data_IF_474296868182
#
_entry.id   IF_474296868182
#
_cell.length_a   1.000
_cell.length_b   1.000
_cell.length_c   1.000
_cell.angle_alpha   90.00
_cell.angle_beta   90.00
_cell.angle_gamma   90.00
#
_symmetry.space_group_name_H-M   'P 1'
#
loop_
_entity.id
_entity.type
_entity.pdbx_description
1 polymer ?
#
# COMPACT_ATOMS: atom_id res chain seq x y z
N UNK A 1 43.32 -37.58 -67.69
CA UNK A 1 42.00 -37.83 -66.59
C UNK A 1 42.85 -37.19 -65.22
N UNK A 2 42.29 -35.86 -65.31
CA UNK A 2 42.24 -35.41 -64.06
C UNK A 2 40.73 -35.16 -63.10
N UNK A 3 41.34 -35.98 -62.30
CA UNK A 3 39.88 -35.68 -61.21
C UNK A 3 39.94 -34.48 -59.86
N UNK A 4 39.09 -33.58 -60.09
CA UNK A 4 39.06 -32.44 -59.16
C UNK A 4 38.64 -32.92 -57.83
N UNK A 5 38.65 -33.20 -57.13
CA UNK A 5 37.66 -33.11 -55.93
C UNK A 5 37.44 -31.62 -55.34
N UNK A 6 35.87 -31.40 -55.15
CA UNK A 6 35.65 -30.31 -54.82
C UNK A 6 35.52 -30.76 -52.99
N UNK A 7 35.91 -30.39 -51.98
CA UNK A 7 35.81 -29.66 -50.71
C UNK A 7 35.10 -28.97 -50.16
N UNK A 8 34.01 -29.26 -50.11
CA UNK A 8 32.52 -28.39 -49.40
C UNK A 8 32.60 -27.81 -47.98
N UNK A 9 33.32 -27.14 -47.58
CA UNK A 9 33.11 -26.10 -46.28
C UNK A 9 31.96 -26.12 -45.47
N UNK A 10 31.51 -26.99 -44.46
CA UNK A 10 30.19 -26.31 -44.07
C UNK A 10 30.38 -25.77 -42.96
N UNK A 11 29.97 -24.30 -43.02
CA UNK A 11 30.19 -23.44 -41.69
C UNK A 11 28.62 -23.98 -40.83
N UNK A 12 29.10 -24.61 -39.60
CA UNK A 12 28.51 -24.66 -38.72
C UNK A 12 27.96 -23.05 -38.25
N UNK A 13 26.83 -22.90 -38.54
CA UNK A 13 26.77 -21.44 -37.53
C UNK A 13 25.76 -21.58 -36.23
N UNK A 14 26.44 -22.20 -34.99
CA UNK A 14 26.15 -22.12 -33.69
C UNK A 14 25.37 -20.95 -33.27
N UNK A 15 23.92 -21.42 -33.41
CA UNK A 15 23.05 -20.27 -32.36
C UNK A 15 23.04 -20.58 -31.22
N UNK A 16 23.84 -19.35 -31.16
CA UNK A 16 23.61 -19.15 -28.86
C UNK A 16 22.35 -18.87 -29.07
N UNK A 17 21.79 -19.59 -28.40
CA UNK A 17 20.43 -19.76 -27.47
C UNK A 17 20.75 -18.83 -25.91
N UNK A 18 20.71 -17.17 -26.69
CA UNK A 18 20.80 -16.77 -25.59
C UNK A 18 19.49 -17.26 -24.47
N UNK A 19 19.47 -17.67 -23.48
CA UNK A 19 19.02 -18.25 -22.31
C UNK A 19 17.88 -16.99 -21.66
N UNK A 20 17.02 -16.65 -21.57
CA UNK A 20 16.22 -14.92 -20.91
C UNK A 20 16.70 -15.09 -19.93
N UNK A 21 18.22 -13.78 -19.27
CA UNK A 21 18.08 -13.77 -17.96
C UNK A 21 17.40 -13.54 -16.79
N UNK A 22 16.68 -14.77 -16.08
CA UNK A 22 15.65 -14.11 -15.13
C UNK A 22 15.60 -13.03 -14.93
N UNK A 23 14.47 -12.17 -14.95
CA UNK A 23 14.36 -10.55 -14.23
C UNK A 23 14.73 -10.70 -12.58
N UNK A 24 15.59 -10.21 -12.78
CA UNK A 24 15.90 -9.75 -11.27
C UNK A 24 14.63 -9.15 -10.60
N UNK A 25 14.55 -9.46 -9.27
CA UNK A 25 12.77 -8.76 -8.51
C UNK A 25 13.07 -7.84 -8.63
N UNK A 26 11.69 -7.29 -8.90
CA UNK A 26 11.66 -5.55 -8.53
C UNK A 26 11.45 -5.52 -6.84
N UNK A 27 12.12 -4.39 -6.41
CA UNK A 27 12.18 -4.05 -5.09
C UNK A 27 11.49 -2.47 -4.79
N UNK A 28 10.10 -2.99 -4.26
CA UNK A 28 9.04 -2.18 -3.84
C UNK A 28 9.18 -1.86 -2.47
N UNK A 29 9.37 -0.51 -2.67
CA UNK A 29 9.19 -0.05 -0.91
C UNK A 29 7.55 0.27 -1.05
N UNK A 30 6.49 0.09 -0.03
CA UNK A 30 5.25 0.03 0.07
C UNK A 30 4.36 0.41 0.88
N UNK A 31 3.48 1.81 1.08
CA UNK A 31 2.88 2.07 2.10
C UNK A 31 2.18 0.62 2.71
N UNK A 32 1.33 0.49 3.66
CA UNK A 32 0.68 -0.54 4.20
C UNK A 32 -0.67 -0.52 3.86
N UNK A 33 -1.30 0.66 3.61
CA UNK A 33 -2.57 1.08 3.23
C UNK A 33 -3.39 0.63 1.64
N UNK A 34 -1.69 0.69 0.62
CA UNK A 34 -2.02 -0.35 -0.48
C UNK A 34 -1.58 -1.14 -0.59
N UNK A 35 -1.08 -2.19 -0.12
CA UNK A 35 -0.75 -3.73 0.31
C UNK A 35 -1.58 -4.53 -0.65
N UNK A 36 -2.61 -4.76 -0.20
CA UNK A 36 -4.15 -5.30 -0.37
C UNK A 36 -4.48 -4.97 -1.62
N UNK A 37 -4.49 -4.46 -2.05
CA UNK A 37 -4.63 -3.39 -3.86
C UNK A 37 -3.46 -3.84 -4.11
N UNK A 38 -2.12 -3.98 -4.05
CA UNK A 38 -1.05 -3.77 -4.59
C UNK A 38 -1.12 -5.39 -5.04
N UNK A 39 -1.14 -6.31 -3.76
CA UNK A 39 -0.88 -7.67 -4.07
C UNK A 39 -1.72 -8.46 -5.16
N UNK A 40 -2.93 -7.74 -4.92
CA UNK A 40 -3.67 -8.40 -5.95
C UNK A 40 -3.34 -8.25 -7.79
N UNK A 41 -2.75 -7.01 -7.84
CA UNK A 41 -2.25 -6.22 -9.04
C UNK A 41 -0.60 -7.18 -9.14
N UNK A 42 -0.23 -7.62 -8.40
CA UNK A 42 1.16 -8.19 -8.84
C UNK A 42 0.97 -9.28 -8.81
N UNK A 43 -0.09 -10.26 -8.99
CA UNK A 43 -0.20 -11.27 -8.98
C UNK A 43 -0.59 -11.58 -10.26
N UNK A 44 -1.60 -10.63 -11.31
CA UNK A 44 -2.17 -10.89 -12.50
C UNK A 44 -0.69 -10.65 -13.10
N UNK A 45 -0.10 -9.23 -12.73
CA UNK A 45 1.15 -9.10 -13.81
C UNK A 45 2.62 -9.60 -13.50
N UNK A 46 2.92 -10.49 -12.65
CA UNK A 46 3.83 -11.67 -12.62
C UNK A 46 3.30 -12.59 -13.55
N UNK A 47 1.76 -13.31 -13.58
CA UNK A 47 1.84 -14.31 -14.74
C UNK A 47 1.54 -14.24 -15.64
N UNK A 48 1.44 -12.53 -16.29
CA UNK A 48 1.64 -11.81 -17.70
C UNK A 48 3.37 -11.61 -17.93
N UNK A 49 3.90 -11.00 -17.29
CA UNK A 49 5.69 -10.53 -17.56
C UNK A 49 6.13 -11.51 -17.29
N UNK A 50 5.92 -12.19 -16.18
CA UNK A 50 7.21 -13.52 -15.67
C UNK A 50 7.74 -12.44 -14.06
N UNK A 51 7.34 -11.17 -14.28
CA UNK A 51 8.07 -10.22 -12.91
C UNK A 51 7.83 -10.72 -11.71
N UNK A 52 8.97 -10.58 -10.80
CA UNK A 52 8.84 -11.16 -9.19
C UNK A 52 8.85 -9.16 -8.85
N UNK A 53 8.68 -9.63 -7.41
CA UNK A 53 8.68 -8.71 -6.75
C UNK A 53 9.19 -8.87 -5.45
N UNK A 54 10.11 -8.09 -4.65
CA UNK A 54 10.49 -8.14 -3.17
C UNK A 54 10.45 -7.06 -2.48
N UNK A 55 9.20 -7.09 -1.40
CA UNK A 55 8.72 -5.85 -0.83
C UNK A 55 9.21 -5.79 0.97
N UNK A 56 9.13 -4.38 0.54
CA UNK A 56 9.50 -3.78 1.78
C UNK A 56 7.92 -2.89 2.24
N UNK A 57 6.99 -3.09 3.44
CA UNK A 57 6.33 -2.42 3.74
C UNK A 57 6.14 -2.09 5.01
N UNK A 58 5.53 -0.48 5.15
CA UNK A 58 5.78 -0.38 6.47
C UNK A 58 4.61 1.02 6.59
N UNK A 59 4.69 1.88 7.64
CA UNK A 59 3.88 2.96 8.06
C UNK A 59 4.59 4.20 7.06
N UNK A 60 3.96 5.43 6.94
CA UNK A 60 4.54 6.81 6.26
C UNK A 60 6.28 7.27 7.09
N UNK A 61 5.85 7.28 8.61
CA UNK A 61 7.58 7.36 9.01
C UNK A 61 8.93 5.97 9.03
N UNK A 62 8.26 4.76 9.07
CA UNK A 62 9.17 3.35 9.06
C UNK A 62 10.12 4.03 7.35
N UNK A 63 8.89 4.14 6.21
CA UNK A 63 9.00 3.81 5.27
C UNK A 63 10.10 5.18 4.90
N UNK A 64 10.14 6.60 5.45
CA UNK A 64 10.81 7.53 5.56
C UNK A 64 12.31 7.09 5.84
N UNK A 65 12.33 6.66 7.01
CA UNK A 65 13.29 6.21 7.20
C UNK A 65 13.87 5.41 6.52
N UNK A 66 13.75 4.01 5.99
CA UNK A 66 14.12 3.23 4.97
C UNK A 66 14.39 3.87 3.53
N UNK A 67 14.08 4.84 3.20
CA UNK A 67 14.18 5.18 1.87
C UNK A 67 15.18 6.23 2.39
N UNK A 68 15.31 7.00 3.31
CA UNK A 68 16.36 8.07 3.27
C UNK A 68 17.59 7.93 3.94
N UNK A 69 17.00 6.42 4.30
CA UNK A 69 18.98 5.57 4.62
C UNK A 69 19.45 5.26 3.53
N UNK A 70 18.92 5.31 2.25
CA UNK A 70 19.58 5.08 1.03
C UNK A 70 19.30 2.86 0.98
N UNK A 71 18.38 2.39 1.35
CA UNK A 71 18.27 0.89 1.07
C UNK A 71 17.60 0.72 -0.52
N UNK A 72 18.07 0.44 -1.38
CA UNK A 72 17.92 -0.09 -2.80
C UNK A 72 16.27 -0.59 -3.13
N UNK A 73 15.76 -0.03 -4.20
CA UNK A 73 14.48 -0.18 -4.78
C UNK A 73 14.63 0.52 -5.75
N UNK A 74 13.83 -0.26 -6.26
CA UNK A 74 13.49 -0.23 -7.83
C UNK A 74 11.95 0.99 -8.46
N UNK A 75 11.29 0.96 -6.70
CA UNK A 75 9.76 1.33 -7.01
C UNK A 75 9.58 1.76 -5.81
N UNK A 76 8.77 2.88 -5.45
CA UNK A 76 8.25 3.49 -4.08
C UNK A 76 6.79 3.61 -4.46
N UNK A 77 5.65 3.57 -3.18
CA UNK A 77 4.72 3.48 -3.47
C UNK A 77 4.07 4.65 -2.19
N UNK A 78 4.30 5.65 -1.83
CA UNK A 78 4.21 6.43 -0.47
C UNK A 78 2.94 7.22 -0.20
N UNK A 79 2.83 7.84 0.72
CA UNK A 79 1.75 8.88 0.84
C UNK A 79 2.10 10.71 0.27
N UNK A 80 1.69 11.22 -0.48
CA UNK A 80 1.83 12.37 -1.14
C UNK A 80 2.28 13.14 -0.39
N UNK A 81 2.41 13.50 0.89
CA UNK A 81 3.59 14.25 1.78
C UNK A 81 5.13 13.65 1.45
N UNK A 82 4.96 12.81 2.11
CA UNK A 82 6.33 12.06 1.93
C UNK A 82 6.63 12.01 0.36
N UNK A 83 6.24 11.78 -0.63
CA UNK A 83 6.46 11.58 -1.93
C UNK A 83 6.86 13.17 -2.15
N UNK A 84 6.35 14.53 -2.04
CA UNK A 84 6.88 15.91 -2.42
C UNK A 84 7.87 16.16 -1.27
N UNK A 85 8.30 15.63 -0.23
CA UNK A 85 9.88 15.51 -0.01
C UNK A 85 10.99 14.74 0.01
N UNK A 86 10.34 13.78 -0.98
CA UNK A 86 11.36 12.59 -1.64
C UNK A 86 11.76 13.40 -2.96
N UNK A 87 10.58 14.04 -3.46
CA UNK A 87 11.52 14.99 -4.82
C UNK A 87 12.03 16.39 -4.74
N UNK A 88 12.15 16.73 -3.35
CA UNK A 88 12.66 18.15 -2.81
C UNK A 88 14.06 17.39 -2.48
N UNK A 89 14.35 16.27 -2.08
CA UNK A 89 15.41 16.34 -1.46
C UNK A 89 16.38 15.52 -2.71
N UNK A 90 15.62 15.12 -3.97
CA UNK A 90 16.48 14.39 -5.22
C UNK A 90 16.26 13.27 -4.94
N UNK A 91 15.58 12.62 -4.16
CA UNK A 91 15.47 10.68 -4.19
C UNK A 91 14.71 10.47 -4.98
N UNK A 92 14.33 11.37 -6.21
CA UNK A 92 13.40 10.05 -7.20
C UNK A 92 13.98 10.80 -8.32
N UNK A 93 13.67 9.68 -9.09
CA UNK A 93 14.07 10.29 -11.04
C UNK A 93 12.65 11.48 -11.08
N UNK A 94 13.28 12.65 -11.87
CA UNK A 94 12.27 13.37 -11.85
C UNK A 94 11.56 13.04 -13.27
N UNK A 95 10.35 13.57 -12.77
CA UNK A 95 8.81 13.03 -14.09
C UNK A 95 8.53 11.58 -14.04
N UNK A 96 8.80 10.76 -13.03
CA UNK A 96 8.85 9.20 -12.96
C UNK A 96 7.49 9.22 -11.56
N UNK A 97 6.73 10.46 -11.24
CA UNK A 97 5.34 10.02 -9.82
C UNK A 97 4.13 10.27 -11.00
N UNK A 98 3.48 8.99 -10.67
CA UNK A 98 2.00 8.67 -10.75
C UNK A 98 1.16 8.86 -9.49
N UNK A 99 0.41 9.21 -10.11
CA UNK A 99 -0.49 9.52 -8.60
C UNK A 99 -2.00 7.77 -8.67
N UNK A 100 -1.76 7.69 -7.78
CA UNK A 100 -2.70 6.00 -7.48
C UNK A 100 -4.39 6.32 -7.03
N UNK A 101 -4.52 7.04 -6.01
CA UNK A 101 -5.79 7.66 -5.74
C UNK A 101 -5.45 8.17 -4.10
N UNK A 102 -6.66 8.12 -3.32
CA UNK A 102 -6.68 8.32 -2.08
C UNK A 102 -7.88 7.30 -1.36
N UNK A 103 -7.35 7.31 -0.02
CA UNK A 103 -8.00 6.40 0.77
C UNK A 103 -8.36 7.43 2.44
N UNK A 104 -10.18 6.86 2.47
CA UNK A 104 -10.62 7.41 3.98
C UNK A 104 -10.29 6.53 4.57
N UNK A 105 -10.43 7.02 5.94
CA UNK A 105 -10.33 6.43 7.70
C UNK A 105 -11.89 5.88 7.74
N UNK A 106 -11.87 4.83 8.32
CA UNK A 106 -13.42 4.34 8.58
C UNK A 106 -12.95 3.35 9.74
N UNK A 107 -14.40 3.20 10.22
CA UNK A 107 -14.39 1.81 11.24
C UNK A 107 -14.97 0.36 10.74
N UNK A 108 -13.97 -0.29 11.20
CA UNK A 108 -13.84 -1.64 11.10
C UNK A 108 -14.87 -2.59 12.49
N UNK A 109 -15.43 -3.60 12.07
CA UNK A 109 -15.85 -4.13 13.19
C UNK A 109 -15.57 -6.25 13.01
N UNK A 110 -15.91 -7.09 13.43
CA UNK A 110 -15.59 -8.51 13.33
C UNK A 110 -16.93 -8.67 12.32
N UNK A 111 -16.75 -9.47 11.40
CA UNK A 111 -17.39 -9.80 10.78
C UNK A 111 -18.80 -10.95 11.08
N UNK A 112 -20.09 -10.43 11.25
CA UNK A 112 -21.11 -10.67 11.92
C UNK A 112 -21.45 -10.15 13.29
N UNK A 113 -20.32 -9.06 13.44
CA UNK A 113 -20.78 -8.00 14.83
C UNK A 113 -21.73 -7.44 14.39
N UNK A 114 -21.86 -6.34 15.49
CA UNK A 114 -23.33 -5.66 15.26
C UNK A 114 -22.44 -4.45 14.89
N UNK A 115 -23.17 -3.41 13.81
CA UNK A 115 -22.46 -2.37 13.29
C UNK A 115 -22.66 -1.10 14.23
N UNK A 116 -21.98 -0.31 14.97
CA UNK A 116 -22.15 0.95 15.50
C UNK A 116 -22.72 1.96 14.76
N UNK A 117 -23.61 2.92 15.29
CA UNK A 117 -23.91 4.00 14.46
C UNK A 117 -22.65 5.10 14.48
N UNK A 118 -22.03 5.39 13.62
CA UNK A 118 -20.90 6.27 13.12
C UNK A 118 -21.72 7.31 12.17
N UNK A 119 -22.90 7.22 11.52
CA UNK A 119 -23.44 8.62 10.59
C UNK A 119 -22.82 10.00 10.85
N UNK A 120 -23.02 10.31 12.32
CA UNK A 120 -22.29 11.93 12.96
C UNK A 120 -21.23 11.66 13.89
N UNK A 121 -20.83 13.01 14.16
CA UNK A 121 -19.85 13.01 14.88
C UNK A 121 -20.15 12.70 16.38
N UNK A 122 -21.58 13.11 16.74
CA UNK A 122 -21.92 12.37 18.13
C UNK A 122 -22.16 10.88 18.24
N UNK A 123 -22.89 10.37 17.22
CA UNK A 123 -23.00 9.18 16.91
C UNK A 123 -21.50 8.31 16.83
N UNK A 124 -20.48 8.76 16.14
CA UNK A 124 -18.96 8.14 16.45
C UNK A 124 -18.40 8.62 17.33
N UNK A 125 -18.74 9.40 18.16
CA UNK A 125 -17.84 9.45 19.83
C UNK A 125 -18.62 8.56 20.55
N UNK A 126 -19.95 8.52 20.58
CA UNK A 126 -20.83 7.66 21.40
C UNK A 126 -20.50 6.15 21.28
N UNK A 127 -20.25 5.56 20.06
CA UNK A 127 -19.90 4.52 19.50
C UNK A 127 -18.63 3.95 19.97
N UNK A 128 -17.50 5.10 19.76
CA UNK A 128 -16.36 4.77 20.37
C UNK A 128 -16.14 4.82 22.00
N UNK A 129 -16.73 5.78 22.84
CA UNK A 129 -17.24 5.56 24.28
C UNK A 129 -17.74 4.38 24.72
N UNK A 130 -18.50 4.15 24.51
CA UNK A 130 -19.51 2.58 24.57
C UNK A 130 -18.26 0.91 24.10
N UNK A 131 -17.62 1.06 22.81
CA UNK A 131 -16.66 0.19 22.49
C UNK A 131 -16.03 -0.30 24.21
N UNK A 132 -15.50 -1.64 23.99
CA UNK A 132 -14.76 -2.15 24.93
C UNK A 132 -13.30 -2.13 24.79
N UNK A 133 -12.65 -1.92 23.80
CA UNK A 133 -11.48 -1.96 23.08
C UNK A 133 -11.64 -1.54 21.56
N UNK A 134 -10.80 -0.40 21.47
CA UNK A 134 -10.77 0.24 19.88
C UNK A 134 -8.93 0.09 19.60
N UNK A 135 -9.14 -0.70 18.06
CA UNK A 135 -7.81 -0.97 17.69
C UNK A 135 -7.15 0.16 16.98
N UNK A 136 -6.33 0.30 16.69
CA UNK A 136 -5.58 1.71 15.62
C UNK A 136 -4.40 1.52 16.06
N UNK A 137 -3.54 2.14 14.98
CA UNK A 137 -2.20 2.37 14.27
C UNK A 137 -1.72 2.71 15.20
N UNK A 138 -0.58 2.77 16.08
CA UNK A 138 0.11 3.59 17.26
C UNK A 138 0.66 4.66 16.75
N UNK A 139 0.39 5.86 16.93
CA UNK A 139 1.41 7.22 16.49
C UNK A 139 2.73 7.19 16.60
N UNK A 140 3.03 6.34 17.64
CA UNK A 140 4.69 6.48 17.51
C UNK A 140 5.01 5.49 16.47
N UNK A 141 4.70 4.81 15.90
CA UNK A 141 5.46 4.02 14.24
C UNK A 141 4.93 4.69 13.25
N UNK A 142 4.64 6.43 13.05
CA UNK A 142 4.55 7.08 11.72
C UNK A 142 3.27 6.83 11.13
N UNK A 143 2.15 5.89 11.58
CA UNK A 143 1.39 5.85 10.66
C UNK A 143 -0.20 6.53 10.36
N UNK A 144 -0.13 7.08 9.28
CA UNK A 144 -1.05 8.57 9.34
C UNK A 144 -2.24 8.46 9.79
N UNK A 145 -3.35 7.28 9.30
CA UNK A 145 -4.53 6.90 10.29
C UNK A 145 -4.27 7.26 12.35
N UNK A 146 -3.20 6.54 12.52
CA UNK A 146 -3.28 6.29 13.75
C UNK A 146 -2.82 7.82 14.27
N UNK A 147 -2.16 8.73 13.88
CA UNK A 147 -1.53 9.51 13.98
C UNK A 147 -2.99 10.71 14.05
N UNK A 148 -3.73 10.62 13.11
CA UNK A 148 -4.96 11.16 12.81
C UNK A 148 -5.60 11.19 13.78
N UNK A 149 -6.03 10.09 13.71
CA UNK A 149 -7.10 9.12 15.10
C UNK A 149 -7.04 9.62 16.16
N UNK A 150 -5.26 9.43 16.62
CA UNK A 150 -4.99 10.23 18.19
C UNK A 150 -5.33 11.80 18.61
N UNK A 151 -4.66 12.46 17.38
CA UNK A 151 -5.42 14.09 17.45
C UNK A 151 -6.69 14.19 17.38
N UNK A 152 -7.89 13.63 16.70
CA UNK A 152 -9.42 13.24 16.43
C UNK A 152 -9.80 13.33 18.02
N UNK A 153 -9.30 11.76 18.63
CA UNK A 153 -9.58 12.06 20.03
C UNK A 153 -9.52 12.78 21.10
N UNK A 154 -8.30 13.53 20.72
CA UNK A 154 -8.47 14.89 21.46
C UNK A 154 -9.22 15.55 21.01
N UNK A 155 -9.53 16.34 19.92
CA UNK A 155 -10.54 17.23 19.64
C UNK A 155 -12.08 16.84 19.81
N UNK A 156 -12.01 15.79 20.04
CA UNK A 156 -13.36 15.19 21.18
C UNK A 156 -13.46 15.23 22.33
N UNK A 157 -12.31 15.65 22.50
CA UNK A 157 -12.19 15.33 24.31
C UNK A 157 -12.54 13.98 24.87
N UNK A 158 -12.10 13.04 24.21
CA UNK A 158 -12.46 11.67 24.95
C UNK A 158 -10.43 10.62 24.95
N UNK A 159 -9.85 11.40 24.64
CA UNK A 159 -8.60 11.13 24.45
C UNK A 159 -8.10 9.70 25.40
N UNK A 160 -8.24 10.46 26.64
CA UNK A 160 -8.09 9.52 27.80
C UNK A 160 -9.04 8.48 28.37
N UNK A 161 -10.33 8.14 27.49
CA UNK A 161 -11.32 7.18 27.85
C UNK A 161 -10.76 6.21 26.33
N UNK A 162 -10.15 6.79 25.92
CA UNK A 162 -9.98 5.64 24.36
C UNK A 162 -8.39 5.18 25.04
N UNK A 163 -7.87 6.05 25.42
CA UNK A 163 -6.28 5.61 25.66
C UNK A 163 -6.20 3.96 27.09
N UNK A 164 -7.50 4.14 28.03
CA UNK A 164 -7.80 3.20 28.80
C UNK A 164 -8.13 1.78 28.03
N UNK A 165 -8.26 1.72 26.53
CA UNK A 165 -9.10 0.74 25.89
C UNK A 165 -8.33 0.40 24.65
N UNK A 166 -7.38 1.48 23.82
CA UNK A 166 -6.78 1.14 22.85
C UNK A 166 -6.05 0.25 22.34
N UNK A 167 -5.75 -0.96 21.83
CA UNK A 167 -5.08 -1.90 21.49
C UNK A 167 -4.44 -0.93 19.98
N UNK A 168 -2.96 -0.76 20.52
CA UNK A 168 -2.22 -0.02 19.78
C UNK A 168 -1.28 -1.46 18.74
N UNK A 169 -0.83 -1.04 17.61
CA UNK A 169 -0.65 -2.21 16.25
C UNK A 169 0.20 -1.25 15.75
N UNK A 170 0.98 -2.21 14.86
CA UNK A 170 2.34 -1.57 14.06
C UNK A 170 2.01 -0.79 12.85
N UNK A 171 0.61 -1.50 12.71
CA UNK A 171 -0.13 -1.36 11.02
C UNK A 171 -1.65 -0.79 10.83
N UNK A 172 -1.84 -0.56 10.65
CA UNK A 172 -3.37 -0.71 10.34
C UNK A 172 -4.20 -2.33 9.90
N UNK A 173 -3.34 -2.87 9.44
CA UNK A 173 -3.60 -4.16 8.82
C UNK A 173 -3.61 -5.00 10.14
N UNK A 174 -2.43 -5.56 11.09
CA UNK A 174 -2.72 -5.52 12.25
C UNK A 174 -3.62 -5.24 13.46
N UNK A 175 -4.69 -3.81 13.25
CA UNK A 175 -4.87 -3.79 13.34
C UNK A 175 -6.68 -4.43 13.19
N UNK A 176 -6.91 -4.65 12.45
CA UNK A 176 -8.34 -5.42 11.24
C UNK A 176 -7.79 -7.01 11.92
N UNK A 177 -6.70 -7.56 12.00
CA UNK A 177 -6.36 -8.92 12.62
C UNK A 177 -6.70 -9.17 14.13
N UNK A 178 -6.45 -7.82 14.68
CA UNK A 178 -7.01 -7.74 16.35
C UNK A 178 -8.61 -7.88 16.56
N UNK A 179 -9.33 -7.29 15.67
CA UNK A 179 -10.64 -7.20 15.04
C UNK A 179 -11.14 -8.49 15.09
N UNK A 180 -10.91 -8.86 13.25
CA UNK A 180 -11.23 -10.22 13.48
C UNK A 180 -10.42 -11.65 14.59
N UNK A 181 -9.57 -11.31 15.42
CA UNK A 181 -9.39 -12.34 15.65
C UNK A 181 -10.47 -12.47 17.56
N UNK A 182 -11.03 -11.11 17.55
CA UNK A 182 -11.68 -10.89 18.33
C UNK A 182 -10.97 -10.29 19.49
N UNK A 183 -9.38 -10.07 19.81
CA UNK A 183 -8.62 -9.26 20.63
C UNK A 183 -9.24 -7.54 20.83
N UNK A 184 -10.05 -7.23 19.90
CA UNK A 184 -10.30 -5.78 19.89
C UNK A 184 -12.01 -5.81 19.33
N UNK A 185 -12.67 -5.22 19.88
CA UNK A 185 -13.95 -5.03 19.12
C UNK A 185 -14.39 -4.29 17.94
N UNK A 186 -13.54 -2.97 17.45
CA UNK A 186 -13.06 -2.05 16.85
C UNK A 186 -11.86 -1.60 16.29
N UNK A 187 -12.10 -1.01 15.14
CA UNK A 187 -10.69 -0.85 14.40
C UNK A 187 -10.76 0.89 13.74
N UNK A 188 -10.04 1.82 14.43
CA UNK A 188 -10.48 2.83 13.46
C UNK A 188 -8.87 2.96 12.41
N UNK A 189 -9.02 2.64 11.59
CA UNK A 189 -8.16 2.89 10.16
C UNK A 189 -8.36 3.26 8.76
N UNK A 190 -7.78 3.13 7.81
CA UNK A 190 -7.77 3.37 6.73
C UNK A 190 -8.98 2.16 6.08
N UNK A 191 -9.61 2.06 5.00
CA UNK A 191 -10.47 0.95 4.73
C UNK A 191 -10.28 0.20 4.07
N UNK A 192 -8.79 0.39 3.37
CA UNK A 192 -8.46 -0.64 2.42
C UNK A 192 -7.53 -1.41 3.14
N UNK A 193 -6.84 -0.92 4.62
CA UNK A 193 -6.61 -2.15 5.29
C UNK A 193 -7.64 -3.41 5.86
N UNK A 194 -8.71 -2.46 6.12
CA UNK A 194 -10.05 -3.08 6.99
C UNK A 194 -10.42 -4.59 5.72
N UNK A 195 -10.59 -4.11 4.58
CA UNK A 195 -10.93 -4.76 3.35
C UNK A 195 -10.03 -5.35 2.91
N UNK A 196 -8.61 -5.62 3.01
CA UNK A 196 -7.90 -6.73 2.87
C UNK A 196 -7.95 -7.73 4.09
N UNK A 197 -8.21 -8.08 5.08
CA UNK A 197 -8.41 -8.85 6.08
C UNK A 197 -9.72 -9.01 6.85
N UNK A 198 -9.25 -11.06 6.15
CA UNK A 198 -10.70 -11.47 6.25
C UNK A 198 -11.56 -11.79 7.19
N UNK A 199 -12.69 -11.52 8.33
CA UNK A 199 -13.16 -11.77 8.76
C UNK A 199 -13.71 -10.73 9.52
N UNK A 200 -13.66 -9.68 8.75
CA UNK A 200 -13.73 -8.08 8.92
C UNK A 200 -14.50 -7.53 8.54
N UNK A 201 -15.59 -6.78 8.63
CA UNK A 201 -16.71 -5.91 8.53
C UNK A 201 -16.15 -4.52 8.37
N UNK A 202 -16.29 -3.54 7.34
CA UNK A 202 -15.93 -2.02 7.04
C UNK A 202 -17.30 -2.19 7.52
N UNK A 203 -17.38 -0.89 8.54
CA UNK A 203 -18.82 -0.13 9.12
C UNK A 203 -19.06 0.99 8.29
N UNK A 204 -18.14 1.60 8.09
CA UNK A 204 -18.48 2.79 6.85
C UNK A 204 -17.36 3.68 7.17
N UNK A 205 -17.31 4.71 6.37
CA UNK A 205 -16.28 5.94 6.52
C UNK A 205 -16.29 6.93 8.02
N UNK A 206 -15.56 7.49 8.18
CA UNK A 206 -15.64 8.56 9.38
C UNK A 206 -16.88 9.94 8.82
N UNK A 207 -17.95 10.68 9.99
CA UNK A 207 -18.27 11.61 9.46
C UNK A 207 -17.64 12.25 8.73
N UNK A 208 -18.02 12.92 7.21
CA UNK A 208 -17.69 13.75 6.91
C UNK A 208 -16.57 15.08 7.37
N UNK A 209 -17.83 15.33 8.29
CA UNK A 209 -16.89 16.98 8.97
C UNK A 209 -15.78 16.20 9.83
N UNK A 210 -15.14 14.59 9.80
CA UNK A 210 -14.24 14.30 11.00
C UNK A 210 -13.62 13.34 9.92
N UNK A 211 -14.10 13.30 8.39
CA UNK A 211 -12.85 12.39 7.61
C UNK A 211 -11.94 13.20 7.48
N UNK A 212 -10.54 12.18 7.24
CA UNK A 212 -9.27 12.63 6.98
C UNK A 212 -8.87 11.56 5.65
N UNK A 213 -8.39 12.22 4.54
CA UNK A 213 -8.13 11.19 3.67
C UNK A 213 -6.45 11.43 3.17
N UNK A 214 -5.63 10.04 2.70
CA UNK A 214 -4.23 9.95 2.15
C UNK A 214 -4.41 9.52 1.00
N UNK A 215 -4.07 10.53 -0.14
CA UNK A 215 -3.57 10.02 -0.90
C UNK A 215 -1.98 9.29 -1.49
N UNK A 216 -1.91 8.46 -1.96
CA UNK A 216 -0.45 7.50 -2.21
C UNK A 216 -0.42 7.94 -3.90
N UNK A 217 0.92 8.25 -4.22
CA UNK A 217 1.61 8.20 -5.27
C UNK A 217 2.78 6.99 -5.43
N UNK A 218 3.13 6.73 -6.91
CA UNK A 218 4.15 5.86 -7.10
C UNK A 218 5.05 6.74 -7.65
N UNK A 219 5.94 6.40 -7.64
CA UNK A 219 7.57 7.15 -8.25
C UNK A 219 8.74 6.47 -8.41
N UNK A 220 9.55 6.47 -9.38
CA UNK A 220 10.83 5.55 -9.66
C UNK A 220 12.12 6.45 -8.64
N UNK A 221 12.80 5.60 -7.43
CA UNK A 221 14.24 6.13 -6.87
C UNK A 221 14.66 6.67 -8.17
N UNK A 222 16.09 7.40 -7.24
CA UNK A 222 17.07 8.00 -8.42
C UNK A 222 18.04 6.62 -8.39
N UNK A 223 17.98 6.12 -7.54
CA UNK A 223 19.02 4.68 -7.31
C UNK A 223 18.51 3.62 -7.61
N UNK A 224 17.75 3.71 -8.57
CA UNK A 224 17.19 2.80 -8.93
C UNK A 224 17.63 1.58 -10.24
N UNK A 225 17.87 0.49 -9.66
CA UNK A 225 18.79 -0.80 -10.70
C UNK A 225 17.93 -0.95 -11.82
N UNK A 226 16.20 -1.12 -11.91
CA UNK A 226 15.32 -1.00 -13.13
C UNK A 226 14.49 -0.23 -13.10
N UNK A 227 14.94 0.62 -13.39
CA UNK A 227 13.70 1.84 -14.05
C UNK A 227 12.67 1.51 -15.43
N UNK A 228 13.43 0.71 -16.27
CA UNK A 228 12.28 0.44 -17.03
C UNK A 228 11.36 -0.83 -16.50
N UNK A 229 11.22 -1.83 -15.83
CA UNK A 229 10.61 -2.71 -15.15
C UNK A 229 9.73 -1.72 -14.17
N UNK A 230 9.93 -0.91 -13.56
CA UNK A 230 9.14 -0.65 -12.54
C UNK A 230 8.45 0.68 -13.26
N UNK A 231 8.86 1.39 -13.98
CA UNK A 231 7.99 2.36 -15.26
C UNK A 231 6.88 1.51 -15.68
N UNK A 232 7.40 0.03 -16.52
CA UNK A 232 6.02 -0.76 -16.45
C UNK A 232 5.23 -0.61 -16.09
N UNK A 233 5.37 -1.44 -14.73
CA UNK A 233 4.46 -1.57 -13.52
C UNK A 233 3.56 -0.41 -12.90
N UNK A 234 4.38 0.59 -12.82
CA UNK A 234 3.62 2.23 -12.74
C UNK A 234 2.71 2.22 -13.89
N UNK A 235 2.88 2.05 -14.96
CA UNK A 235 1.71 1.94 -16.18
C UNK A 235 0.26 0.62 -16.11
N UNK A 236 0.84 -0.17 -15.52
CA UNK A 236 -0.33 -1.19 -15.18
C UNK A 236 -1.11 -0.68 -14.24
N UNK A 237 -0.35 -0.01 -12.72
CA UNK A 237 -1.27 0.35 -11.77
C UNK A 237 -2.06 1.57 -11.81
N UNK A 238 -1.98 2.36 -12.84
CA UNK A 238 -2.49 3.33 -13.18
C UNK A 238 -3.56 3.07 -14.25
N UNK A 239 -3.44 2.00 -15.06
CA UNK A 239 -3.82 1.87 -16.09
C UNK A 239 -5.87 1.87 -15.81
N UNK A 240 -6.70 2.45 -16.86
CA UNK A 240 -7.62 2.41 -16.62
C UNK A 240 -8.79 1.02 -16.35
N UNK A 241 -8.11 0.11 -16.74
CA UNK A 241 -8.58 -1.38 -16.83
C UNK A 241 -8.35 -1.70 -14.79
N UNK A 242 -7.53 -1.03 -13.76
CA UNK A 242 -7.63 -1.20 -12.98
C UNK A 242 -8.60 -0.16 -11.92
N UNK A 243 -8.79 0.75 -12.45
CA UNK A 243 -9.52 1.51 -11.34
C UNK A 243 -11.01 1.20 -10.97
N UNK A 244 -11.73 0.43 -11.21
CA UNK A 244 -12.86 -0.74 -10.45
C UNK A 244 -12.30 -1.46 -9.58
N UNK A 245 -10.91 -2.05 -10.03
CA UNK A 245 -10.32 -2.65 -8.49
C UNK A 245 -9.18 -1.72 -7.41
N UNK A 246 -8.97 -0.19 -7.91
CA UNK A 246 -8.99 0.35 -6.66
C UNK A 246 -10.12 1.09 -6.06
N UNK A 247 -11.66 0.96 -6.46
CA UNK A 247 -12.43 1.29 -5.67
C UNK A 247 -13.09 0.46 -5.34
N UNK A 248 -13.08 -1.29 -5.85
CA UNK A 248 -13.16 -2.43 -4.42
C UNK A 248 -12.21 -2.17 -3.52
N UNK A 249 -11.03 -1.78 -3.55
CA UNK A 249 -10.37 -1.89 -2.25
C UNK A 249 -10.35 -0.92 -1.99
N UNK A 250 -11.60 0.33 -1.85
CA UNK A 250 -11.74 1.45 -0.52
C UNK A 250 -11.12 2.99 -1.09
N UNK A 251 -10.29 2.86 -2.49
CA UNK A 251 -9.83 4.17 -2.78
C UNK A 251 -10.73 4.58 -4.18
N UNK A 252 -10.70 5.90 -3.85
CA UNK A 252 -10.86 7.19 -4.95
C UNK A 252 -9.63 6.97 -5.89
N UNK A 253 -10.49 7.39 -7.14
CA UNK A 253 -9.21 8.11 -8.16
C UNK A 253 -8.73 9.36 -7.80
N UNK A 254 -7.64 9.71 -8.40
CA UNK A 254 -7.26 10.98 -8.72
C UNK A 254 -7.95 11.81 -8.97
N UNK A 255 -7.96 12.96 -8.45
CA UNK A 255 -9.05 14.26 -8.99
C UNK A 255 -8.17 14.42 -10.42
#
# INVERSE_FOLDING_TARGET
MAHRLAALVGVVVAGLLATPAGAADLKVISAGAVRGLIAQIIEDYSHQSGQKFDFTIGTTGQLRTVITSGQPADLVIVSVPLMAELEKTGKLTPGSRAELGRVGIGVAVRDGASVPDIATPDAFKQALIAARSVAYTNPAEGGTSGIYFNSLTERLGIADAIKQKAVLTKGGSEAAIEVAEGRAEMAVIFVSEAIAVKGVKVAGLLPPSLQDYSAYAAAIPSNSTDPAAARAFIAALTSAAKAERWRANGFEPPK
#
